data_IF_929426604253
#
_entry.id   IF_929426604253
#
_cell.length_a   1.000
_cell.length_b   1.000
_cell.length_c   1.000
_cell.angle_alpha   90.00
_cell.angle_beta   90.00
_cell.angle_gamma   90.00
#
_symmetry.space_group_name_H-M   'P 1'
#
loop_
_entity.id
_entity.type
_entity.pdbx_description
1 polymer ?
#
# COMPACT_ATOMS: atom_id res chain seq x y z
N UNK A 1 -3.97 -11.03 24.30
CA UNK A 1 -3.66 -11.18 22.63
C UNK A 1 -4.58 -9.92 21.88
N UNK A 2 -4.08 -9.04 21.50
CA UNK A 2 -5.07 -8.10 20.29
C UNK A 2 -5.16 -8.86 19.05
N UNK A 3 -6.17 -8.89 18.19
CA UNK A 3 -6.02 -8.78 17.06
C UNK A 3 -6.20 -7.68 16.56
N UNK A 4 -5.84 -8.13 15.60
CA UNK A 4 -5.24 -6.61 13.95
C UNK A 4 -5.97 -6.93 12.54
N UNK A 5 -6.38 -6.60 12.26
CA UNK A 5 -6.90 -6.84 10.80
C UNK A 5 -6.31 -6.07 10.00
N UNK A 6 -4.93 -6.53 8.77
CA UNK A 6 -4.89 -5.66 7.93
C UNK A 6 -5.61 -5.88 6.84
N UNK A 7 -5.89 -4.87 6.35
CA UNK A 7 -6.26 -4.36 4.76
C UNK A 7 -5.94 -5.18 3.88
N UNK A 8 -5.74 -6.21 3.64
CA UNK A 8 -4.78 -6.90 2.61
C UNK A 8 -5.20 -8.69 2.57
N UNK A 9 -4.73 -9.41 1.29
CA UNK A 9 -5.14 -10.58 1.42
C UNK A 9 -3.96 -11.19 1.11
N UNK A 10 -2.73 -10.15 1.15
CA UNK A 10 -1.37 -10.99 0.53
C UNK A 10 -0.54 -11.34 1.76
N UNK A 11 -0.31 -12.23 1.69
CA UNK A 11 -0.36 -13.38 2.93
C UNK A 11 1.37 -13.26 3.11
N UNK A 12 2.17 -12.74 2.16
CA UNK A 12 3.26 -12.73 2.57
C UNK A 12 3.82 -11.35 3.46
N UNK A 13 2.87 -9.81 2.74
CA UNK A 13 2.42 -9.07 3.34
C UNK A 13 2.45 -9.10 4.99
N UNK A 14 1.34 -9.86 5.22
CA UNK A 14 0.94 -10.13 6.30
C UNK A 14 1.56 -11.14 7.38
N UNK A 15 2.59 -11.96 6.98
CA UNK A 15 3.49 -12.79 7.84
C UNK A 15 4.80 -11.66 7.70
N UNK A 16 5.08 -10.68 7.08
CA UNK A 16 6.19 -9.69 7.60
C UNK A 16 6.01 -8.87 8.66
N UNK A 17 4.53 -8.20 8.72
CA UNK A 17 4.11 -7.64 9.60
C UNK A 17 3.61 -8.50 11.05
N UNK A 18 3.14 -9.49 10.82
CA UNK A 18 3.11 -10.72 12.07
C UNK A 18 4.88 -10.65 12.59
N UNK A 19 5.82 -10.46 11.76
CA UNK A 19 6.91 -11.16 12.44
C UNK A 19 7.80 -9.60 13.08
N UNK A 20 6.89 -8.61 12.72
CA UNK A 20 7.56 -7.53 13.23
C UNK A 20 6.53 -7.04 14.26
N UNK A 21 5.74 -7.02 14.44
CA UNK A 21 4.60 -6.64 15.68
C UNK A 21 5.29 -7.38 17.06
N UNK A 22 5.36 -9.12 16.44
CA UNK A 22 5.34 -9.72 17.72
C UNK A 22 4.06 -10.55 18.04
N UNK A 23 4.68 -11.33 19.60
CA UNK A 23 3.52 -12.32 19.68
C UNK A 23 2.41 -11.90 20.61
N UNK A 24 2.31 -10.47 20.94
CA UNK A 24 1.20 -9.49 21.35
C UNK A 24 0.02 -9.70 20.60
N UNK A 25 0.22 -9.41 19.41
CA UNK A 25 -0.33 -9.13 18.23
C UNK A 25 -0.99 -10.22 17.70
N UNK A 26 -2.48 -10.54 16.94
CA UNK A 26 -1.87 -11.32 16.14
C UNK A 26 -3.36 -10.40 14.90
N UNK A 27 -1.81 -10.51 13.84
CA UNK A 27 -2.35 -10.13 12.36
C UNK A 27 -3.28 -10.87 11.77
N UNK A 28 -4.59 -10.69 11.36
CA UNK A 28 -5.25 -11.49 10.18
C UNK A 28 -5.34 -10.43 9.02
N UNK A 29 -5.79 -10.85 7.91
CA UNK A 29 -5.93 -10.60 6.59
C UNK A 29 -7.46 -10.22 6.25
N UNK A 30 -7.90 -9.80 5.16
CA UNK A 30 -9.01 -8.91 5.15
C UNK A 30 -10.20 -10.76 5.01
N UNK A 31 -9.58 -11.64 4.43
CA UNK A 31 -10.59 -13.02 4.06
C UNK A 31 -10.24 -13.97 5.69
N UNK A 32 -9.53 -14.08 6.18
CA UNK A 32 -9.94 -14.39 7.72
C UNK A 32 -10.63 -13.43 8.50
N UNK A 33 -11.03 -12.24 8.26
CA UNK A 33 -11.61 -11.30 9.49
C UNK A 33 -13.34 -11.53 8.62
N UNK A 34 -13.25 -12.17 7.51
CA UNK A 34 -14.95 -12.29 6.92
C UNK A 34 -14.71 -11.42 6.01
N UNK A 35 -13.98 -10.73 5.65
CA UNK A 35 -14.51 -9.40 4.15
C UNK A 35 -14.26 -9.95 3.31
N UNK A 36 -14.77 -9.99 2.05
CA UNK A 36 -15.16 -10.20 0.63
C UNK A 36 -15.12 -9.03 -0.30
N UNK A 37 -14.70 -7.66 0.42
CA UNK A 37 -14.97 -7.13 -0.62
C UNK A 37 -13.93 -6.12 -1.35
N UNK A 38 -13.60 -5.60 -2.74
CA UNK A 38 -12.57 -4.92 -3.06
C UNK A 38 -12.72 -3.61 -2.51
N UNK A 39 -12.07 -2.72 -1.94
CA UNK A 39 -12.27 -1.83 -1.36
C UNK A 39 -11.72 -0.50 -2.59
N UNK A 40 -11.96 0.40 -3.00
CA UNK A 40 -11.42 0.92 -4.05
C UNK A 40 -10.35 1.88 -3.34
N UNK A 41 -9.25 2.60 -4.22
CA UNK A 41 -7.64 3.47 -4.42
C UNK A 41 -8.64 4.43 -4.70
N UNK A 42 -9.40 5.13 -4.80
CA UNK A 42 -9.52 6.59 -5.98
C UNK A 42 -9.38 7.87 -5.68
N UNK A 43 -8.30 8.11 -4.59
CA UNK A 43 -7.81 9.31 -4.27
C UNK A 43 -6.67 9.18 -4.73
N UNK A 44 -6.51 10.53 -4.89
CA UNK A 44 -4.73 11.21 -5.25
C UNK A 44 -3.74 11.53 -4.39
N UNK A 45 -4.24 10.77 -2.81
CA UNK A 45 -2.76 10.85 -2.40
C UNK A 45 -2.46 9.27 -1.56
N UNK A 46 -1.70 8.61 -1.15
CA UNK A 46 -1.33 7.63 -0.08
C UNK A 46 -1.64 7.72 0.72
N UNK A 47 -2.17 8.93 1.75
CA UNK A 47 -2.63 8.81 3.05
C UNK A 47 -4.14 8.53 2.46
N UNK A 48 -4.76 9.08 1.81
CA UNK A 48 -6.31 9.03 1.84
C UNK A 48 -6.76 7.77 1.10
N UNK A 49 -6.03 7.01 0.50
CA UNK A 49 -6.16 5.79 -0.03
C UNK A 49 -6.21 4.73 1.16
N UNK A 50 -4.79 5.03 2.16
CA UNK A 50 -4.77 4.24 3.09
C UNK A 50 -6.01 4.62 4.23
N UNK A 51 -6.49 5.83 4.60
CA UNK A 51 -7.50 6.20 5.27
C UNK A 51 -8.82 5.73 5.15
N UNK A 52 -9.41 5.61 3.66
CA UNK A 52 -10.27 5.03 2.97
C UNK A 52 -10.26 3.39 3.46
N UNK A 53 -9.21 2.65 3.09
CA UNK A 53 -9.60 1.51 3.19
C UNK A 53 -9.77 0.99 4.88
N UNK A 54 -8.88 1.72 5.88
CA UNK A 54 -8.78 1.58 7.03
C UNK A 54 -10.96 2.09 7.56
N UNK A 55 -10.86 2.81 7.19
CA UNK A 55 -12.27 3.43 7.63
C UNK A 55 -13.32 2.31 7.46
N UNK A 56 -12.76 1.79 6.17
CA UNK A 56 -14.12 0.88 5.52
C UNK A 56 -13.94 -0.40 6.69
N UNK A 57 -12.84 -0.92 6.61
CA UNK A 57 -12.66 -2.22 7.55
C UNK A 57 -12.98 -1.72 8.92
N UNK A 58 -12.87 -0.74 9.55
CA UNK A 58 -13.28 -0.38 10.85
C UNK A 58 -14.82 -0.54 11.29
N UNK A 59 -15.91 0.32 9.54
CA UNK A 59 -16.95 0.09 9.81
C UNK A 59 -17.47 -0.80 9.65
N UNK A 60 -17.21 -2.11 9.07
CA UNK A 60 -17.52 -3.09 8.95
C UNK A 60 -17.36 -4.38 10.61
N UNK A 61 -15.96 -4.71 10.70
CA UNK A 61 -16.20 -4.98 12.39
C UNK A 61 -15.99 -4.58 13.30
N UNK A 62 -15.33 -2.98 13.56
CA UNK A 62 -15.61 -2.38 14.92
C UNK A 62 -14.34 -2.50 15.58
N UNK A 63 -13.10 -3.07 15.11
CA UNK A 63 -12.28 -3.72 15.28
C UNK A 63 -10.92 -2.90 14.78
N UNK A 64 -9.51 -3.07 15.55
CA UNK A 64 -8.60 -2.07 15.44
C UNK A 64 -7.91 -3.32 13.92
N UNK A 65 -7.51 -2.39 13.34
CA UNK A 65 -7.11 -2.40 11.73
C UNK A 65 -6.25 -1.86 11.57
N UNK A 66 -5.32 -1.68 9.88
CA UNK A 66 -4.53 -0.78 9.75
C UNK A 66 -4.83 -1.00 7.98
N UNK A 67 -3.96 -0.27 7.24
CA UNK A 67 -4.38 -0.61 5.93
C UNK A 67 -2.80 0.25 5.30
N UNK A 68 -2.34 0.03 4.41
CA UNK A 68 -0.89 0.36 3.59
C UNK A 68 -1.13 0.75 2.39
N UNK A 69 -0.58 2.07 2.19
CA UNK A 69 -0.96 2.61 0.40
C UNK A 69 1.20 2.93 0.40
N UNK A 70 1.09 1.71 -0.98
CA UNK A 70 2.62 1.79 -1.03
C UNK A 70 2.38 2.22 -2.75
N UNK A 71 3.45 3.25 -3.35
CA UNK A 71 4.00 3.57 -4.92
C UNK A 71 5.55 3.86 -4.78
N UNK A 72 5.39 3.92 -6.23
CA UNK A 72 7.14 4.08 -6.73
C UNK A 72 6.62 5.90 -7.40
N UNK A 73 7.86 6.25 -6.74
CA UNK A 73 7.59 8.08 -7.15
C UNK A 73 8.96 8.05 -7.45
N UNK A 74 9.44 8.16 -9.20
CA UNK A 74 9.94 8.65 -9.98
C UNK A 74 10.25 10.25 -10.64
N UNK A 75 11.40 10.45 -9.98
CA UNK A 75 11.59 12.09 -9.73
C UNK A 75 11.60 12.71 -10.84
N UNK A 76 12.33 11.69 -12.25
CA UNK A 76 12.27 12.37 -13.95
C UNK A 76 10.54 12.50 -13.70
N UNK A 77 9.84 11.59 -13.70
CA UNK A 77 8.46 11.81 -13.91
C UNK A 77 7.71 12.48 -13.34
N UNK A 78 8.10 13.10 -12.51
CA UNK A 78 7.48 14.09 -11.41
C UNK A 78 6.38 13.38 -10.28
N UNK A 79 7.50 11.88 -9.71
CA UNK A 79 6.77 11.43 -9.30
C UNK A 79 5.61 10.39 -9.33
N UNK A 80 5.42 10.61 -10.70
CA UNK A 80 5.06 9.28 -10.77
C UNK A 80 5.48 8.04 -11.04
N UNK A 81 4.94 6.34 -11.24
CA UNK A 81 3.45 6.69 -10.82
C UNK A 81 2.49 6.73 -10.10
N UNK A 82 3.42 7.00 -8.71
CA UNK A 82 2.92 7.58 -7.54
C UNK A 82 1.62 6.44 -7.05
N UNK A 83 0.56 7.10 -6.62
CA UNK A 83 -0.95 6.08 -6.27
C UNK A 83 -1.42 5.26 -7.23
N UNK A 84 -0.98 5.71 -8.41
CA UNK A 84 -1.17 4.77 -9.49
C UNK A 84 -0.32 3.41 -9.89
N UNK A 85 0.92 3.20 -9.24
CA UNK A 85 1.66 2.26 -9.19
C UNK A 85 1.25 0.67 -9.76
N UNK A 86 0.20 -0.03 -8.98
CA UNK A 86 -0.47 -0.77 -9.20
C UNK A 86 -1.14 -0.83 -10.52
N UNK A 87 -1.35 0.13 -10.85
CA UNK A 87 -2.61 0.22 -12.46
C UNK A 87 -1.48 1.50 -13.63
N UNK A 88 -0.14 1.49 -13.36
CA UNK A 88 0.66 2.42 -13.66
C UNK A 88 -0.11 2.24 -15.72
N UNK A 89 -0.15 0.59 -16.25
CA UNK A 89 -0.29 0.52 -17.50
C UNK A 89 -1.58 0.13 -17.71
N UNK A 90 -2.88 0.25 -16.89
CA UNK A 90 -4.05 -0.06 -16.94
C UNK A 90 -4.87 -0.81 -15.68
N UNK A 91 -5.87 -0.83 -15.80
CA UNK A 91 -6.87 -1.38 -14.52
C UNK A 91 -6.95 -2.50 -14.07
N UNK A 92 -5.99 -3.27 -15.28
CA UNK A 92 -5.51 -5.14 -14.91
C UNK A 92 -4.75 -5.20 -13.83
N UNK A 93 -4.10 -4.40 -13.49
CA UNK A 93 -2.67 -4.22 -12.54
C UNK A 93 -1.94 -5.46 -13.03
N UNK A 94 -1.26 -5.64 -14.19
CA UNK A 94 -0.27 -6.54 -15.01
C UNK A 94 0.89 -5.60 -14.53
N UNK A 95 1.65 -6.23 -13.56
CA UNK A 95 3.14 -6.20 -13.64
C UNK A 95 3.83 -5.90 -14.68
N UNK A 96 3.98 -6.68 -15.41
CA UNK A 96 5.52 -6.39 -16.39
C UNK A 96 4.79 -5.23 -17.46
N UNK A 97 3.37 -5.17 -17.41
CA UNK A 97 3.09 -4.03 -17.94
C UNK A 97 3.55 -2.71 -17.22
N UNK A 98 3.62 -2.87 -16.21
CA UNK A 98 3.50 -1.59 -15.49
C UNK A 98 5.00 -1.31 -15.53
N UNK A 99 5.79 -2.28 -15.39
CA UNK A 99 7.64 -2.17 -15.59
C UNK A 99 7.67 -1.66 -16.97
N UNK A 100 7.37 -2.44 -17.86
CA UNK A 100 7.33 -1.81 -19.15
C UNK A 100 7.15 -0.23 -19.20
N UNK A 101 6.04 0.12 -19.09
CA UNK A 101 5.42 1.48 -19.14
C UNK A 101 6.35 2.59 -18.60
N UNK A 102 7.17 1.90 -17.22
CA UNK A 102 7.86 2.77 -16.69
C UNK A 102 9.24 2.81 -17.53
N UNK A 103 9.93 2.10 -17.85
CA UNK A 103 10.59 1.68 -18.88
C UNK A 103 10.57 2.41 -19.61
N UNK A 104 10.01 2.28 -20.45
CA UNK A 104 9.48 3.51 -22.23
C UNK A 104 9.68 4.82 -21.48
N UNK A 105 9.40 5.04 -20.87
CA UNK A 105 9.02 6.64 -20.27
C UNK A 105 10.19 7.49 -19.83
N UNK A 106 10.90 6.28 -19.24
CA UNK A 106 12.47 6.44 -18.84
C UNK A 106 13.55 6.39 -20.10
N UNK A 107 13.17 5.87 -21.32
CA UNK A 107 13.98 5.95 -22.46
C UNK A 107 14.88 7.09 -22.52
N UNK A 108 16.18 6.71 -22.85
CA UNK A 108 17.10 8.29 -22.89
C UNK A 108 17.09 9.12 -21.90
N UNK A 109 16.14 8.92 -20.73
CA UNK A 109 16.44 9.38 -19.49
C UNK A 109 17.21 9.21 -18.57
N UNK A 110 18.27 10.25 -17.65
CA UNK A 110 19.42 9.79 -17.19
C UNK A 110 19.26 9.64 -15.78
N UNK A 111 18.57 10.91 -15.55
CA UNK A 111 17.76 10.60 -14.29
C UNK A 111 16.78 9.64 -13.86
N UNK A 112 17.49 8.65 -13.05
CA UNK A 112 17.05 7.73 -12.55
C UNK A 112 16.34 7.23 -11.38
N UNK A 113 16.68 8.35 -10.44
CA UNK A 113 16.16 8.25 -9.00
C UNK A 113 14.92 8.17 -8.61
N UNK A 114 14.99 7.51 -7.72
CA UNK A 114 13.70 6.80 -7.67
C UNK A 114 13.24 6.28 -6.22
N UNK A 115 11.76 6.65 -5.41
CA UNK A 115 11.72 6.04 -3.97
C UNK A 115 10.28 5.37 -3.80
N UNK A 116 9.99 4.16 -3.02
CA UNK A 116 9.07 3.99 -2.96
C UNK A 116 8.35 4.54 -1.39
N UNK A 117 7.29 5.18 -1.34
CA UNK A 117 6.84 5.74 -0.01
C UNK A 117 5.41 5.09 0.08
N UNK A 118 5.53 4.52 1.58
CA UNK A 118 4.42 3.94 2.14
C UNK A 118 3.72 4.52 3.40
N UNK A 119 2.40 4.85 2.98
CA UNK A 119 1.92 5.31 4.19
C UNK A 119 0.49 4.42 4.85
N UNK A 120 0.83 4.67 6.26
CA UNK A 120 0.07 3.35 7.16
C UNK A 120 -1.08 4.13 7.69
N UNK A 121 -2.19 3.76 7.70
CA UNK A 121 -3.36 4.04 8.10
C UNK A 121 -3.96 3.02 9.57
N UNK A 122 -3.51 3.40 10.62
CA UNK A 122 -4.05 2.66 11.48
C UNK A 122 -5.09 3.01 12.64
N UNK A 123 -6.24 2.34 12.90
CA UNK A 123 -7.22 2.60 13.60
C UNK A 123 -7.14 2.07 14.74
N UNK A 124 -6.87 2.43 15.97
CA UNK A 124 -6.70 1.61 17.24
C UNK A 124 -7.62 2.44 18.36
N UNK A 125 -8.39 1.68 18.82
CA UNK A 125 -9.50 1.92 20.03
C UNK A 125 -10.21 3.31 19.27
N UNK A 126 -10.45 3.39 17.85
CA UNK A 126 -11.91 3.88 17.32
C UNK A 126 -10.58 5.51 17.32
N UNK A 127 -9.60 5.74 17.46
CA UNK A 127 -8.59 6.77 16.90
C UNK A 127 -7.71 6.07 15.27
N UNK A 128 -7.37 7.56 14.69
CA UNK A 128 -6.38 7.14 13.49
C UNK A 128 -5.21 7.60 13.94
N UNK A 129 -4.18 7.00 13.33
CA UNK A 129 -2.87 7.30 13.54
C UNK A 129 -2.51 6.76 11.87
N UNK A 130 -1.38 7.68 11.23
CA UNK A 130 -0.64 7.80 10.14
C UNK A 130 0.93 7.78 10.74
N UNK A 131 1.22 6.48 9.47
CA UNK A 131 2.89 6.70 9.50
C UNK A 131 3.27 6.83 7.91
N UNK A 132 4.55 7.04 7.78
CA UNK A 132 5.18 7.15 6.46
C UNK A 132 6.19 6.42 6.36
N UNK A 133 6.72 5.73 5.42
CA UNK A 133 8.24 5.17 5.39
C UNK A 133 8.81 5.69 4.04
N UNK A 134 10.02 5.54 3.65
CA UNK A 134 10.49 6.14 2.50
C UNK A 134 11.57 4.99 2.38
N UNK A 135 11.68 4.44 1.29
CA UNK A 135 13.15 3.87 0.33
C UNK A 135 13.10 4.66 -0.47
N UNK A 136 14.74 5.24 -0.42
CA UNK A 136 15.16 5.61 -1.82
C UNK A 136 16.12 5.03 -2.60
N UNK A 137 16.34 5.05 -3.95
CA UNK A 137 16.92 4.15 -5.16
C UNK A 137 16.71 4.61 -6.46
N UNK A 138 17.19 3.68 -7.22
CA UNK A 138 17.37 4.19 -8.80
C UNK A 138 16.72 2.87 -9.54
N UNK A 139 16.26 3.34 -10.78
CA UNK A 139 15.67 2.59 -11.57
C UNK A 139 16.50 2.36 -12.44
N UNK A 140 16.44 0.62 -12.63
CA UNK A 140 17.83 -0.04 -13.48
C UNK A 140 17.45 -0.28 -14.70
N UNK A 141 18.14 -0.30 -15.95
CA UNK A 141 18.18 -0.41 -17.27
C UNK A 141 17.51 -1.99 -17.77
#
# INVERSE_FOLDING_TARGET
MHTLIFATNNANKVQEIQSLVGADYKVIPLKEAGIDIDIPEPHESFQENAAEKARTIFQLTHQNCFSEDTGLEIEALQGEPGVKSARYAGEHRDFQANIDKVLLALNKVENRTAQFRTVICLIWNEQEYYFEGICKGHITT
#
